data_IF_445497994065
#
_entry.id   IF_445497994065
#
_cell.length_a   1.000
_cell.length_b   1.000
_cell.length_c   1.000
_cell.angle_alpha   90.00
_cell.angle_beta   90.00
_cell.angle_gamma   90.00
#
_symmetry.space_group_name_H-M   'P 1'
#
loop_
_entity.id
_entity.type
_entity.pdbx_description
1 polymer ?
#
# COMPACT_ATOMS: atom_id res chain seq x y z
N UNK A 1 14.60 0.13 13.25
CA UNK A 1 13.44 -0.78 12.96
C UNK A 1 12.03 0.13 12.30
N UNK A 2 12.35 0.73 11.54
CA UNK A 2 11.38 1.98 10.83
C UNK A 2 10.88 1.61 9.48
N UNK A 3 11.33 0.26 8.75
CA UNK A 3 11.74 0.01 7.59
C UNK A 3 10.08 -0.13 7.30
N UNK A 4 9.34 -1.06 7.61
CA UNK A 4 7.70 -1.39 7.55
C UNK A 4 6.53 -0.58 7.42
N UNK A 5 6.77 0.44 8.62
CA UNK A 5 6.10 1.75 8.65
C UNK A 5 6.42 2.66 7.20
N UNK A 6 7.43 2.76 6.84
CA UNK A 6 7.93 3.38 5.35
C UNK A 6 7.13 2.79 4.56
N UNK A 7 7.03 2.11 4.33
CA UNK A 7 6.64 1.41 3.39
C UNK A 7 5.16 1.11 2.84
N UNK A 8 4.56 1.06 4.62
CA UNK A 8 3.09 1.13 4.31
C UNK A 8 2.71 2.31 3.89
N UNK A 9 3.55 3.48 4.42
CA UNK A 9 3.22 4.97 3.79
C UNK A 9 3.27 4.86 2.86
N UNK A 10 4.28 4.30 2.14
CA UNK A 10 4.63 4.85 0.51
C UNK A 10 3.72 4.70 -0.08
N UNK A 11 3.02 2.81 0.27
CA UNK A 11 1.54 1.96 -0.59
C UNK A 11 0.85 3.18 -0.40
N UNK A 12 0.37 3.91 0.90
CA UNK A 12 -0.85 3.96 0.72
C UNK A 12 -0.87 5.26 -0.24
N UNK A 13 0.26 6.60 -0.12
CA UNK A 13 0.90 7.81 -0.79
C UNK A 13 0.22 7.30 -2.57
N UNK A 14 0.86 6.58 -2.60
CA UNK A 14 0.88 6.30 -4.13
C UNK A 14 -0.15 5.93 -4.65
N UNK A 15 -0.94 4.85 -4.35
CA UNK A 15 -2.69 4.86 -4.00
C UNK A 15 -3.33 5.78 -4.30
N UNK A 16 -3.18 6.58 -3.42
CA UNK A 16 -4.15 8.03 -3.45
C UNK A 16 -3.61 8.85 -4.39
N UNK A 17 -2.34 9.14 -5.28
CA UNK A 17 -1.70 9.88 -6.08
C UNK A 17 -2.53 8.91 -7.31
N UNK A 18 -2.51 7.94 -7.31
CA UNK A 18 -2.75 7.39 -8.97
C UNK A 18 -4.19 7.18 -8.73
N UNK A 19 -4.81 7.10 -7.79
CA UNK A 19 -6.32 7.19 -7.59
C UNK A 19 -6.93 9.08 -7.77
N UNK A 20 -6.16 9.75 -7.27
CA UNK A 20 -7.00 11.11 -7.19
C UNK A 20 -6.27 11.91 -8.45
N UNK A 21 -4.76 11.59 -8.71
CA UNK A 21 -4.05 12.58 -9.45
C UNK A 21 -4.09 14.39 -9.42
N UNK A 22 -5.23 15.27 -10.07
CA UNK A 22 -5.25 16.07 -9.57
C UNK A 22 -6.82 16.64 -8.81
N UNK A 23 -7.70 15.97 -8.46
CA UNK A 23 -9.02 16.16 -7.81
C UNK A 23 -8.81 16.42 -6.61
N UNK A 24 -9.21 17.85 -6.83
CA UNK A 24 -9.50 18.14 -5.19
C UNK A 24 -11.07 17.21 -4.57
N UNK A 25 -10.78 16.89 -3.52
CA UNK A 25 -11.73 16.43 -2.47
C UNK A 25 -12.15 17.21 -1.43
N UNK A 26 -13.56 16.51 -0.81
CA UNK A 26 -14.24 17.04 0.06
C UNK A 26 -14.04 16.00 0.94
N UNK A 27 -14.02 16.77 2.39
CA UNK A 27 -14.06 15.91 3.62
C UNK A 27 -14.48 14.42 3.73
N UNK A 28 -15.48 14.22 3.17
CA UNK A 28 -16.56 13.08 3.15
C UNK A 28 -15.93 11.95 2.00
N UNK A 29 -15.57 12.39 1.15
CA UNK A 29 -14.84 11.70 0.00
C UNK A 29 -13.69 11.33 0.13
N UNK A 30 -12.86 11.98 0.79
CA UNK A 30 -11.16 12.22 1.35
C UNK A 30 -11.50 10.94 1.90
N UNK A 31 -12.65 10.61 3.34
CA UNK A 31 -12.42 9.56 3.92
C UNK A 31 -12.99 8.29 2.98
N UNK A 32 -13.95 8.46 2.46
CA UNK A 32 -14.57 7.44 1.59
C UNK A 32 -13.16 5.94 0.68
N UNK A 33 -12.32 7.56 -0.14
CA UNK A 33 -11.09 7.50 -0.35
C UNK A 33 -10.19 6.36 0.28
N UNK A 34 -9.90 7.06 1.25
CA UNK A 34 -9.30 6.76 2.37
C UNK A 34 -9.59 4.88 2.99
N UNK A 35 -10.72 4.58 3.34
CA UNK A 35 -11.30 3.37 3.10
C UNK A 35 -11.66 2.34 1.83
N UNK A 36 -11.50 3.22 1.17
CA UNK A 36 -10.99 2.33 -0.14
C UNK A 36 -9.99 1.84 -0.17
N UNK A 37 -8.97 2.67 -0.46
CA UNK A 37 -7.20 2.28 -0.39
C UNK A 37 -6.99 1.32 0.95
N UNK A 38 -7.59 1.33 2.01
CA UNK A 38 -7.14 0.59 3.02
C UNK A 38 -7.98 -0.87 3.25
N UNK A 39 -8.85 -0.64 2.50
CA UNK A 39 -9.78 -2.10 2.41
C UNK A 39 -9.02 -2.66 1.32
N UNK A 40 -8.72 -1.92 0.25
CA UNK A 40 -7.45 -2.68 -0.61
C UNK A 40 -6.32 -2.94 -0.43
N UNK A 41 -5.28 -2.36 0.42
CA UNK A 41 -4.12 -3.09 0.98
C UNK A 41 -3.98 -3.93 1.66
N UNK A 42 -5.23 -4.16 2.87
CA UNK A 42 -5.87 -4.95 3.61
C UNK A 42 -6.28 -6.43 3.03
N UNK A 43 -6.74 -6.60 1.73
CA UNK A 43 -7.75 -7.49 1.04
C UNK A 43 -6.07 -8.14 0.51
N UNK A 44 -4.82 -7.88 0.49
CA UNK A 44 -3.40 -8.29 0.09
C UNK A 44 -2.87 -9.21 0.69
N UNK A 45 -3.08 -10.56 0.77
CA UNK A 45 -2.57 -11.53 1.26
C UNK A 45 -1.25 -10.94 2.12
N UNK A 46 -1.00 -11.22 3.69
CA UNK A 46 -0.21 -10.95 4.27
C UNK A 46 1.06 -11.73 4.19
N UNK A 47 1.61 -11.65 3.20
CA UNK A 47 2.45 -12.66 3.05
C UNK A 47 3.95 -12.76 3.64
N UNK A 48 3.71 -13.39 4.91
CA UNK A 48 5.37 -13.11 5.94
C UNK A 48 5.95 -14.32 5.14
N UNK A 49 6.90 -13.50 4.22
CA UNK A 49 7.85 -14.27 3.79
C UNK A 49 9.05 -15.11 5.05
N UNK A 50 8.84 -15.87 5.72
CA UNK A 50 10.17 -16.48 6.42
C UNK A 50 11.08 -16.93 5.83
N UNK A 51 12.11 -15.85 5.52
CA UNK A 51 13.02 -16.58 4.70
C UNK A 51 14.22 -17.65 5.94
N UNK A 52 13.61 -18.67 5.34
CA UNK A 52 14.21 -19.86 5.00
C UNK A 52 15.01 -19.83 3.74
N UNK A 53 16.52 -19.72 3.99
CA UNK A 53 17.10 -19.63 2.63
C UNK A 53 16.71 -20.29 1.64
N UNK A 54 16.32 -19.86 0.06
CA UNK A 54 16.77 -19.97 -0.86
C UNK A 54 15.84 -19.51 -1.95
N UNK A 55 16.75 -18.24 -2.86
CA UNK A 55 16.34 -17.75 -4.08
C UNK A 55 14.91 -17.44 -4.85
N UNK A 56 13.88 -16.81 -3.65
CA UNK A 56 12.59 -16.39 -3.70
C UNK A 56 12.64 -15.26 -4.40
N UNK A 57 12.68 -14.74 -5.07
CA UNK A 57 12.14 -13.45 -6.11
C UNK A 57 10.63 -13.96 -6.32
N UNK A 58 9.89 -13.27 -5.30
CA UNK A 58 8.81 -13.12 -5.90
C UNK A 58 8.35 -11.42 -5.37
N UNK A 59 9.36 -10.61 -4.70
CA UNK A 59 8.75 -8.86 -4.11
C UNK A 59 8.95 -8.37 -5.30
N UNK A 60 7.69 -8.48 -6.52
CA UNK A 60 7.65 -7.93 -7.66
C UNK A 60 6.48 -6.83 -8.06
N UNK A 61 5.47 -7.05 -6.57
CA UNK A 61 4.38 -5.72 -7.07
C UNK A 61 3.78 -4.67 -5.39
N UNK A 62 5.28 -4.38 -5.12
CA UNK A 62 5.82 -3.01 -4.70
C UNK A 62 7.35 -2.73 -5.22
N UNK A 63 7.65 -2.76 -6.30
CA UNK A 63 8.54 -2.08 -6.75
C UNK A 63 8.71 -0.81 -6.00
N UNK A 64 8.84 -0.42 -4.50
CA UNK A 64 9.67 1.00 -4.60
C UNK A 64 10.62 1.94 -5.88
#
# INVERSE_FOLDING_TARGET
MGGYWKRLVCSIKESLLELLKKALLDEEKLKTTLCEVEAYLNARPLIFIKTISTNATLCSRFNC
#
